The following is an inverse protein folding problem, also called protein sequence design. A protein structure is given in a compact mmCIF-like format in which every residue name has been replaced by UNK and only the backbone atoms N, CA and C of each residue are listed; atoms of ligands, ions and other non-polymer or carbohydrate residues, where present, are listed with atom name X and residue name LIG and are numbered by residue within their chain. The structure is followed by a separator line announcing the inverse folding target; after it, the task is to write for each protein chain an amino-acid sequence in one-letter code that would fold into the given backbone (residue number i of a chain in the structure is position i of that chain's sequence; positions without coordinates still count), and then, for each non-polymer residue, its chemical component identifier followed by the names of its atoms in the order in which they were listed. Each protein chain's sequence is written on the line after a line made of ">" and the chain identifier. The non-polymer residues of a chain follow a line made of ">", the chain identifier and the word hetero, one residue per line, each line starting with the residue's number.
data_IF_700127846142
#
_entry.id   IF_700127846142
#
_cell.length_a   1.000
_cell.length_b   1.000
_cell.length_c   1.000
_cell.angle_alpha   90.00
_cell.angle_beta   90.00
_cell.angle_gamma   90.00
#
_symmetry.space_group_name_H-M   'P 1'
#
loop_
_entity.id
_entity.type
_entity.pdbx_description
1 polymer ?
#
# COMPACT_ATOMS: atom_id res chain seq x y z
N UNK A 1 -22.25 19.61 -8.65
CA UNK A 1 -21.70 18.72 -9.00
C UNK A 1 -20.94 17.88 -8.48
N UNK A 2 -20.96 16.80 -9.09
CA UNK A 2 -20.32 15.17 -7.77
C UNK A 2 -18.78 14.79 -8.25
N UNK A 3 -18.66 15.49 -7.11
CA UNK A 3 -16.92 15.34 -7.57
C UNK A 3 -16.41 14.40 -6.60
N UNK A 4 -16.83 14.14 -5.57
CA UNK A 4 -16.40 13.12 -4.91
C UNK A 4 -16.61 11.60 -5.34
N UNK A 5 -16.48 10.43 -4.98
CA UNK A 5 -16.31 8.83 -5.43
C UNK A 5 -16.10 7.80 -3.83
N UNK A 6 -17.48 7.01 -3.71
CA UNK A 6 -17.37 6.27 -2.93
C UNK A 6 -15.76 5.63 -2.64
N UNK A 7 -15.25 6.05 -1.33
CA UNK A 7 -14.40 4.62 -1.15
C UNK A 7 -13.96 3.59 -0.75
N UNK A 8 -13.38 2.26 -1.25
CA UNK A 8 -14.17 1.27 -0.73
C UNK A 8 -12.45 0.65 -0.09
N UNK A 9 -12.53 0.33 1.43
CA UNK A 9 -11.25 -0.16 2.43
C UNK A 9 -11.23 -1.32 2.03
N UNK A 10 -10.07 -2.12 1.81
CA UNK A 10 -9.51 -3.39 1.08
C UNK A 10 -8.13 -3.70 1.93
N UNK A 11 -7.82 -5.04 1.80
CA UNK A 11 -8.43 -6.82 2.33
C UNK A 11 -8.90 -6.65 3.17
N UNK A 12 -10.15 -6.60 4.10
CA UNK A 12 -10.65 -6.41 5.49
C UNK A 12 -10.82 -8.17 5.92
N UNK A 13 -9.85 -8.55 6.69
CA UNK A 13 -8.95 -8.46 7.40
C UNK A 13 -7.70 -9.59 7.30
N UNK A 14 -6.56 -9.25 7.01
CA UNK A 14 -5.36 -10.03 7.32
C UNK A 14 -4.75 -11.00 5.84
N UNK A 15 -5.18 -10.49 4.39
CA UNK A 15 -5.06 -10.99 3.65
C UNK A 15 -3.11 -10.29 3.41
N UNK A 16 -2.39 -9.06 4.05
CA UNK A 16 -1.15 -9.47 3.62
C UNK A 16 -0.43 -9.80 4.20
N UNK A 17 -0.82 -10.78 5.09
CA UNK A 17 0.23 -11.80 6.45
C UNK A 17 -0.38 -13.37 6.07
N UNK A 18 -0.15 -13.49 4.96
CA UNK A 18 -0.36 -15.24 5.08
C UNK A 18 1.10 -15.95 5.61
N UNK A 19 1.30 -16.77 5.87
CA UNK A 19 2.12 -17.60 6.19
C UNK A 19 3.25 -17.57 5.30
N UNK A 20 3.04 -18.21 4.37
CA UNK A 20 4.00 -18.38 2.77
C UNK A 20 4.47 -17.20 2.22
N UNK A 21 3.42 -16.27 2.97
CA UNK A 21 3.79 -15.22 1.60
C UNK A 21 2.96 -14.97 0.51
N UNK A 22 2.10 -15.77 0.37
CA UNK A 22 1.63 -16.45 -0.97
C UNK A 22 0.35 -15.76 -1.06
N UNK A 23 -0.19 -15.77 -2.43
CA UNK A 23 -1.50 -14.58 -2.62
C UNK A 23 -2.44 -15.75 -2.13
N UNK A 24 -3.79 -15.26 -1.22
CA UNK A 24 -4.64 -16.23 -0.91
C UNK A 24 -4.82 -17.41 -0.27
N UNK A 25 -3.04 -17.31 0.35
CA UNK A 25 -3.16 -18.71 1.21
C UNK A 25 -3.54 -18.49 2.89
N UNK A 26 -3.56 -19.38 3.62
CA UNK A 26 -4.44 -19.38 4.80
C UNK A 26 -3.45 -18.53 5.23
N UNK A 27 -4.16 -17.84 6.35
CA UNK A 27 -4.02 -16.82 7.68
C UNK A 27 -3.90 -17.50 8.77
N UNK A 28 -3.32 -17.70 9.50
CA UNK A 28 -2.45 -17.56 11.27
C UNK A 28 -2.13 -16.82 11.82
N UNK A 29 -2.83 -15.85 12.21
CA UNK A 29 -2.39 -14.66 13.14
C UNK A 29 -2.98 -14.40 14.28
N UNK A 30 -2.41 -14.61 15.40
CA UNK A 30 -3.01 -14.00 16.96
C UNK A 30 -4.14 -12.88 16.63
N UNK A 31 -5.11 -13.01 17.30
CA UNK A 31 -5.95 -11.78 17.57
C UNK A 31 -5.71 -10.40 18.47
N UNK A 32 -4.34 -11.00 18.90
CA UNK A 32 -3.28 -9.85 19.65
C UNK A 32 -2.65 -8.94 18.47
N UNK A 33 -2.00 -9.48 17.58
CA UNK A 33 -1.32 -9.32 16.29
C UNK A 33 -2.21 -8.09 15.25
N UNK A 34 -3.70 -9.13 15.31
CA UNK A 34 -4.64 -8.75 14.07
C UNK A 34 -5.12 -7.28 15.21
N UNK A 35 -5.04 -6.98 15.76
CA UNK A 35 -5.63 -5.70 16.66
C UNK A 35 -4.58 -4.68 16.98
N UNK A 36 -3.48 -5.18 16.70
CA UNK A 36 -2.39 -3.83 17.29
C UNK A 36 -2.03 -3.67 15.75
N UNK A 37 -1.61 -4.87 14.55
CA UNK A 37 -0.82 -4.22 13.82
C UNK A 37 -1.83 -4.13 12.42
N UNK A 38 -2.85 -5.01 12.27
CA UNK A 38 -3.50 -4.54 10.79
C UNK A 38 -5.29 -3.86 11.13
N UNK A 39 -5.23 -4.08 12.32
CA UNK A 39 -7.15 -3.19 12.28
C UNK A 39 -6.92 -1.54 12.27
N UNK A 40 -5.82 -1.13 13.00
CA UNK A 40 -5.21 0.64 13.51
C UNK A 40 -6.11 1.10 11.81
N UNK A 41 -4.94 0.70 10.66
CA UNK A 41 -5.67 1.78 9.71
C UNK A 41 -7.55 1.41 9.11
N UNK A 42 -7.59 0.73 8.94
CA UNK A 42 -9.17 0.18 8.75
C UNK A 42 -10.03 0.61 9.71
N UNK A 43 -10.11 0.93 11.49
CA UNK A 43 -10.98 1.32 12.28
C UNK A 43 -10.43 3.01 11.63
N UNK A 44 -9.20 3.67 11.38
CA UNK A 44 -8.85 5.18 10.87
C UNK A 44 -9.98 5.43 10.02
N UNK A 45 -9.92 4.47 8.88
CA UNK A 45 -11.05 4.57 7.75
C UNK A 45 -12.25 4.78 7.63
N UNK A 46 -12.66 3.64 9.07
CA UNK A 46 -14.29 3.12 9.22
C UNK A 46 -14.78 4.75 10.06
N UNK A 47 -13.92 4.69 10.90
CA UNK A 47 -14.65 6.08 11.69
C UNK A 47 -14.09 7.62 10.96
N UNK A 48 -13.47 7.55 9.83
CA UNK A 48 -13.32 8.64 9.26
C UNK A 48 -14.08 8.76 7.71
N UNK A 49 -14.29 7.81 7.08
CA UNK A 49 -15.21 8.38 5.63
C UNK A 49 -15.29 7.18 4.63
N UNK A 50 -14.99 5.86 5.66
CA UNK A 50 -15.25 4.52 4.76
C UNK A 50 -16.77 4.08 4.11
N UNK A 51 -17.62 4.02 3.28
CA UNK A 51 -18.69 3.47 3.05
C UNK A 51 -18.61 2.54 2.42
N UNK A 52 -17.74 1.95 2.13
CA UNK A 52 -17.41 0.40 1.67
C UNK A 52 -16.33 -0.14 2.05
N UNK A 53 -16.35 -1.66 2.61
CA UNK A 53 -14.91 -2.19 2.46
C UNK A 53 -15.32 -3.97 1.85
N UNK A 54 -14.38 -4.29 1.37
CA UNK A 54 -14.17 -5.46 0.97
C UNK A 54 -13.19 -6.47 1.80
N UNK A 55 -14.08 -7.67 1.62
CA UNK A 55 -13.54 -8.94 2.33
C UNK A 55 -12.29 -9.30 2.47
N UNK A 56 -11.39 -9.87 3.03
CA UNK A 56 -10.04 -10.29 2.64
C UNK A 56 -10.85 -11.85 2.01
N UNK A 57 -10.07 -12.37 1.19
CA UNK A 57 -9.71 -13.61 0.08
C UNK A 57 -9.69 -14.74 1.06
N UNK A 58 -8.29 -14.61 2.37
CA UNK A 58 -8.00 -15.16 2.83
C UNK A 58 -8.51 -16.04 4.03
N UNK A 59 -8.86 -17.63 4.45
CA UNK A 59 -9.14 -18.04 5.70
C UNK A 59 -8.42 -17.41 6.70
N UNK A 60 -9.10 -17.32 8.05
CA UNK A 60 -8.04 -16.95 8.99
C UNK A 60 -8.53 -17.75 10.15
N UNK A 61 -7.83 -18.58 11.05
CA UNK A 61 -7.79 -19.99 11.10
C UNK A 61 -8.09 -20.86 10.91
N UNK A 62 -8.37 -21.05 9.39
CA UNK A 62 -9.18 -22.10 8.85
C UNK A 62 -10.31 -21.83 8.86
N UNK A 63 -10.92 -21.03 9.26
CA UNK A 63 -12.41 -20.67 9.20
C UNK A 63 -12.60 -19.52 7.79
N UNK A 64 -13.34 -20.29 6.98
CA UNK A 64 -13.39 -19.94 5.79
C UNK A 64 -15.15 -18.98 6.03
N UNK A 65 -15.64 -17.43 5.76
CA UNK A 65 -16.61 -17.10 5.80
C UNK A 65 -16.49 -16.32 7.11
N UNK A 66 -16.52 -15.22 7.61
CA UNK A 66 -17.35 -13.88 7.77
C UNK A 66 -18.30 -13.11 6.47
N UNK A 67 -19.11 -13.87 6.17
CA UNK A 67 -20.13 -13.78 5.15
C UNK A 67 -19.69 -12.63 3.91
N UNK A 68 -19.10 -13.32 2.76
CA UNK A 68 -19.58 -12.64 1.60
C UNK A 68 -20.32 -11.17 1.55
N UNK A 69 -19.88 -10.33 1.87
CA UNK A 69 -20.78 -9.07 1.10
C UNK A 69 -20.02 -8.12 0.03
N UNK A 70 -19.92 -8.18 -0.85
CA UNK A 70 -19.28 -7.45 -1.94
C UNK A 70 -19.92 -7.11 -3.53
N UNK A 71 -21.27 -6.45 -3.44
CA UNK A 71 -21.64 -6.06 -5.13
C UNK A 71 -20.70 -5.48 -5.53
N UNK A 72 -19.84 -6.39 -6.47
CA UNK A 72 -19.42 -6.44 -7.86
C UNK A 72 -19.11 -7.07 -8.74
N UNK A 73 -20.29 -7.10 -9.38
CA UNK A 73 -20.15 -8.45 -10.09
C UNK A 73 -20.72 -6.99 -11.68
N UNK A 74 -19.93 -7.42 -12.99
CA UNK A 74 -19.79 -6.39 -14.01
C UNK A 74 -21.06 -6.65 -14.56
N UNK A 75 -22.38 -7.21 -14.22
CA UNK A 75 -23.23 -7.61 -15.16
C UNK A 75 -24.63 -6.92 -14.46
N UNK A 76 -24.22 -6.35 -13.43
CA UNK A 76 -25.75 -5.71 -12.73
C UNK A 76 -26.51 -4.22 -13.86
N UNK A 77 -26.85 -4.26 -14.26
CA UNK A 77 -27.94 -3.70 -14.94
C UNK A 77 -28.89 -2.97 -13.88
N UNK A 78 -28.76 -1.70 -13.77
CA UNK A 78 -29.66 -1.20 -12.74
C UNK A 78 -30.87 -2.01 -12.17
N UNK A 79 -31.51 -2.00 -13.19
CA UNK A 79 -33.01 -3.08 -13.03
C UNK A 79 -32.90 -3.87 -12.45
N UNK A 80 -32.15 -5.09 -12.61
CA UNK A 80 -31.49 -6.53 -12.48
C UNK A 80 -31.74 -6.55 -11.21
N UNK A 81 -31.03 -5.79 -10.41
CA UNK A 81 -30.59 -5.80 -9.35
C UNK A 81 -31.46 -5.36 -8.27
N UNK A 82 -32.13 -4.48 -8.51
CA UNK A 82 -33.87 -4.40 -7.71
C UNK A 82 -34.52 -5.35 -8.07
N UNK A 83 -34.70 -6.24 -8.87
CA UNK A 83 -35.34 -7.33 -8.76
C UNK A 83 -35.16 -8.61 -8.35
N UNK A 84 -33.78 -9.06 -8.53
CA UNK A 84 -32.75 -9.63 -7.69
C UNK A 84 -32.80 -9.77 -6.13
N UNK A 85 -32.82 -8.25 -5.79
CA UNK A 85 -32.97 -7.89 -4.41
C UNK A 85 -34.05 -7.98 -3.48
N UNK A 86 -35.26 -7.98 -4.50
CA UNK A 86 -37.15 -8.14 -4.01
C UNK A 86 -36.78 -9.74 -3.80
N UNK A 87 -36.41 -10.84 -4.61
CA UNK A 87 -36.69 -11.86 -4.99
C UNK A 87 -35.95 -12.62 -3.86
N UNK A 88 -34.26 -12.42 -3.25
CA UNK A 88 -34.15 -12.71 -2.11
C UNK A 88 -34.70 -12.30 -1.13
N UNK A 89 -35.20 -11.24 -1.23
CA UNK A 89 -35.67 -10.80 0.40
C UNK A 89 -37.52 -11.95 0.45
N UNK A 90 -38.31 -12.51 -0.36
CA UNK A 90 -38.96 -13.41 -0.65
C UNK A 90 -38.28 -14.83 -0.34
N UNK A 91 -37.57 -14.92 -0.58
CA UNK A 91 -36.73 -16.16 0.18
C UNK A 91 -35.85 -16.38 1.38
N UNK A 92 -35.77 -14.84 1.82
CA UNK A 92 -34.23 -14.95 2.50
C UNK A 92 -34.35 -13.65 3.60
N UNK A 93 -35.98 -13.38 4.46
CA UNK A 93 -36.15 -12.14 4.68
C UNK A 93 -35.16 -11.58 5.75
N UNK A 94 -34.20 -12.33 6.60
CA UNK A 94 -33.03 -11.91 6.96
C UNK A 94 -31.86 -11.23 6.42
N UNK A 95 -31.69 -11.05 5.08
CA UNK A 95 -31.26 -10.04 3.92
C UNK A 95 -31.62 -8.56 4.09
N UNK A 96 -33.22 -8.30 4.52
CA UNK A 96 -33.69 -7.12 4.78
C UNK A 96 -32.59 -5.86 5.14
N UNK A 97 -32.14 -6.44 5.85
CA UNK A 97 -30.84 -4.99 6.84
C UNK A 97 -29.99 -4.71 5.44
N UNK A 98 -29.55 -5.71 5.18
CA UNK A 98 -28.07 -5.49 4.16
C UNK A 98 -28.75 -4.39 2.80
N UNK A 99 -30.20 -4.84 2.34
CA UNK A 99 -30.54 -4.17 1.03
C UNK A 99 -31.13 -2.52 1.82
N UNK A 100 -31.10 -2.35 2.90
CA UNK A 100 -31.44 -1.15 3.73
C UNK A 100 -30.47 -0.13 3.38
N UNK A 101 -29.03 -0.72 3.80
CA UNK A 101 -27.51 -0.42 3.56
C UNK A 101 -27.39 0.14 2.47
N UNK A 102 -27.37 -0.83 1.26
CA UNK A 102 -27.76 -0.49 -0.18
C UNK A 102 -28.22 0.96 -0.33
N UNK A 103 -29.27 0.70 -0.02
CA UNK A 103 -30.87 1.66 -0.48
C UNK A 103 -30.08 3.03 0.08
N UNK A 104 -29.52 3.51 1.53
CA UNK A 104 -28.95 4.35 2.30
C UNK A 104 -27.98 4.97 1.36
N UNK A 105 -26.81 3.95 1.24
CA UNK A 105 -25.51 3.95 0.50
C UNK A 105 -25.67 5.16 -1.54
N UNK A 106 -26.78 4.12 -2.26
CA UNK A 106 -27.16 4.56 -3.06
C UNK A 106 -27.76 6.35 -2.92
N UNK A 107 -28.48 6.54 -2.06
CA UNK A 107 -29.03 7.61 -1.58
C UNK A 107 -28.13 8.62 -1.03
N UNK A 108 -27.63 8.71 -0.29
CA UNK A 108 -25.99 9.04 0.11
C UNK A 108 -25.38 9.50 -1.07
N UNK A 109 -25.04 9.17 -2.36
CA UNK A 109 -24.43 9.24 -3.32
C UNK A 109 -25.29 9.62 -4.30
N UNK A 110 -26.28 10.37 -3.93
CA UNK A 110 -27.33 10.88 -5.01
C UNK A 110 -27.74 9.89 -6.11
N UNK A 111 -27.80 8.59 -6.02
CA UNK A 111 -27.60 7.91 -7.45
C UNK A 111 -28.91 7.63 -7.56
N UNK A 112 -29.85 7.97 -6.95
CA UNK A 112 -31.68 8.11 -7.37
C UNK A 112 -31.92 9.29 -8.08
N UNK A 113 -31.12 10.43 -8.53
CA UNK A 113 -31.71 11.14 -8.99
C UNK A 113 -30.49 11.99 -9.86
N UNK A 114 -28.92 11.31 -9.92
CA UNK A 114 -28.05 10.69 -11.37
C UNK A 114 -27.58 9.93 -11.39
N UNK A 115 -28.27 8.99 -11.94
CA UNK A 115 -27.67 7.40 -11.83
C UNK A 115 -26.06 7.48 -12.07
N UNK A 116 -25.78 8.03 -13.32
CA UNK A 116 -24.32 7.94 -13.79
C UNK A 116 -23.67 8.95 -13.39
N UNK A 117 -22.77 9.36 -12.73
CA UNK A 117 -22.57 10.76 -12.26
C UNK A 117 -21.29 11.03 -13.21
N UNK A 118 -21.25 11.71 -13.84
CA UNK A 118 -19.69 11.62 -15.23
C UNK A 118 -19.47 11.01 -16.42
N UNK A 119 -20.25 10.50 -16.70
CA UNK A 119 -20.56 9.97 -18.31
C UNK A 119 -20.53 10.70 -18.98
N UNK A 120 -20.02 11.71 -19.11
CA UNK A 120 -19.77 13.21 -19.85
C UNK A 120 -18.11 12.83 -20.10
N UNK A 121 -17.74 12.11 -19.13
CA UNK A 121 -15.59 12.24 -18.94
C UNK A 121 -15.55 10.79 -20.01
N UNK A 122 -16.50 10.13 -19.95
CA UNK A 122 -16.00 8.33 -20.43
C UNK A 122 -14.81 8.92 -21.56
N UNK A 123 -15.52 9.35 -22.76
CA UNK A 123 -14.54 9.91 -23.61
C UNK A 123 -13.58 10.42 -23.80
N UNK A 124 -13.37 11.01 -22.26
CA UNK A 124 -11.88 11.79 -22.46
C UNK A 124 -11.14 10.87 -21.64
N UNK A 125 -11.36 9.83 -21.59
CA UNK A 125 -9.87 8.82 -21.17
C UNK A 125 -10.18 7.70 -22.25
N UNK A 126 -8.91 6.93 -22.57
CA UNK A 126 -8.74 6.01 -23.81
C UNK A 126 -9.07 6.50 -24.79
N UNK A 127 -8.76 7.67 -25.24
CA UNK A 127 -8.96 8.33 -26.63
C UNK A 127 -7.48 8.12 -27.54
N UNK A 128 -7.05 8.12 -28.62
CA UNK A 128 -6.29 7.69 -29.24
C UNK A 128 -5.18 8.98 -28.96
N UNK A 129 -5.10 9.94 -28.30
CA UNK A 129 -4.36 10.85 -27.56
C UNK A 129 -3.55 10.15 -26.37
N UNK A 130 -4.42 9.64 -25.66
CA UNK A 130 -3.59 8.81 -24.67
C UNK A 130 -3.24 7.53 -24.99
N UNK A 131 -3.42 6.88 -26.10
CA UNK A 131 -3.08 5.87 -26.79
C UNK A 131 -1.80 6.09 -27.18
N UNK A 132 -1.39 7.66 -28.13
CA UNK A 132 -0.25 7.66 -28.61
C UNK A 132 0.95 8.16 -27.82
N UNK A 133 0.41 8.73 -26.64
CA UNK A 133 1.20 9.20 -25.03
C UNK A 133 1.87 7.88 -24.69
N UNK A 134 0.57 7.27 -24.42
CA UNK A 134 1.40 5.82 -23.33
C UNK A 134 1.76 4.62 -24.67
N UNK A 135 2.22 5.16 -25.68
CA UNK A 135 3.23 4.24 -26.57
C UNK A 135 4.61 4.81 -26.94
N UNK A 136 4.14 6.27 -26.90
CA UNK A 136 5.72 6.96 -26.96
C UNK A 136 6.35 7.41 -25.75
N UNK A 137 5.55 6.86 -24.60
CA UNK A 137 6.38 6.87 -23.01
C UNK A 137 6.78 5.20 -23.22
N UNK A 138 6.20 4.28 -23.59
CA UNK A 138 6.79 3.23 -23.73
C UNK A 138 7.51 2.30 -25.11
N UNK A 139 8.25 3.96 -25.23
CA UNK A 139 9.27 3.63 -26.48
C UNK A 139 10.82 4.00 -26.10
N UNK A 140 11.53 2.96 -26.19
CA UNK A 140 12.86 2.89 -25.26
C UNK A 140 13.84 3.76 -26.05
N UNK A 141 13.88 5.05 -25.50
CA UNK A 141 14.66 6.57 -25.69
C UNK A 141 15.71 5.78 -24.94
N UNK A 142 16.95 5.74 -25.72
CA UNK A 142 18.34 5.25 -25.82
C UNK A 142 19.16 5.56 -24.22
N UNK A 143 19.99 4.46 -23.78
CA UNK A 143 21.17 4.57 -22.97
C UNK A 143 20.69 4.72 -21.16
N UNK A 144 19.73 4.56 -21.11
CA UNK A 144 19.21 3.65 -19.62
C UNK A 144 19.39 2.11 -19.93
N UNK A 145 19.52 1.69 -18.33
CA UNK A 145 19.40 -0.09 -18.51
C UNK A 145 18.40 0.08 -17.50
N UNK A 146 17.24 -0.82 -18.19
CA UNK A 146 16.07 -1.25 -17.59
C UNK A 146 16.04 -2.66 -16.62
N UNK A 147 16.78 -2.10 -15.43
CA UNK A 147 16.91 -3.19 -14.24
C UNK A 147 15.25 -3.36 -13.58
N UNK A 148 14.85 -3.88 -14.21
CA UNK A 148 13.29 -4.04 -13.86
C UNK A 148 12.55 -5.26 -13.36
N UNK A 149 11.72 -5.86 -12.78
CA UNK A 149 10.89 -6.92 -12.80
C UNK A 149 8.98 -5.96 -13.81
N UNK A 150 9.00 -7.12 -14.49
CA UNK A 150 7.85 -6.99 -15.25
C UNK A 150 7.07 -5.91 -15.14
N UNK A 151 5.89 -5.16 -15.58
CA UNK A 151 4.45 -4.73 -14.80
C UNK A 151 3.70 -5.58 -14.37
N UNK A 152 3.65 -6.70 -14.00
CA UNK A 152 2.62 -7.62 -13.69
C UNK A 152 3.84 -9.05 -13.27
N UNK A 153 5.33 -8.34 -13.16
CA UNK A 153 5.98 -9.68 -12.47
C UNK A 153 5.48 -9.51 -10.66
N UNK A 154 5.01 -8.39 -10.06
CA UNK A 154 3.60 -8.51 -8.78
C UNK A 154 2.43 -8.90 -9.25
N UNK A 155 2.39 -10.31 -10.08
CA UNK A 155 0.79 -10.89 -9.93
C UNK A 155 0.87 -10.98 -8.48
N UNK A 156 -0.45 -11.34 -8.20
CA UNK A 156 -0.82 -11.64 -7.05
C UNK A 156 -0.07 -13.24 -6.96
N UNK A 157 0.95 -13.46 -6.51
CA UNK A 157 1.37 -14.72 -6.46
C UNK A 157 3.24 -15.00 -6.39
N UNK A 158 3.58 -14.43 -5.68
CA UNK A 158 4.51 -15.62 -5.00
C UNK A 158 6.17 -15.71 -5.04
N UNK A 159 6.62 -14.77 -5.12
CA UNK A 159 8.50 -14.08 -5.56
C UNK A 159 9.26 -14.69 -4.39
N UNK A 160 9.85 -15.98 -4.40
CA UNK A 160 10.79 -16.58 -3.61
C UNK A 160 11.70 -16.50 -3.68
N UNK A 161 12.36 -15.72 -4.13
CA UNK A 161 13.58 -14.59 -4.39
C UNK A 161 13.77 -13.63 -4.74
N UNK A 162 14.14 -12.73 -4.11
CA UNK A 162 13.48 -11.04 -4.17
C UNK A 162 14.85 -10.22 -5.24
N UNK A 163 15.59 -11.63 -5.27
CA UNK A 163 16.91 -10.62 -6.13
C UNK A 163 16.96 -10.64 -7.64
N UNK A 164 17.22 -9.66 -8.14
CA UNK A 164 16.91 -9.56 -9.56
C UNK A 164 17.11 -10.93 -10.58
N UNK A 165 16.41 -11.28 -11.66
CA UNK A 165 16.50 -12.06 -12.73
C UNK A 165 18.41 -11.91 -12.84
N UNK A 166 18.96 -13.50 -12.90
CA UNK A 166 20.43 -13.77 -13.11
C UNK A 166 21.36 -12.83 -14.20
N UNK A 167 20.40 -12.80 -15.42
CA UNK A 167 20.59 -12.21 -16.89
C UNK A 167 20.95 -10.28 -16.53
N UNK A 168 20.04 -10.18 -15.54
CA UNK A 168 20.02 -8.44 -15.26
C UNK A 168 21.36 -8.07 -14.26
N UNK A 169 21.39 -9.43 -13.24
CA UNK A 169 22.50 -9.58 -12.30
C UNK A 169 24.00 -9.45 -13.30
N UNK A 170 24.27 -10.08 -14.20
CA UNK A 170 25.44 -10.28 -14.96
C UNK A 170 25.38 -8.95 -15.60
N UNK A 171 24.46 -8.12 -16.13
CA UNK A 171 24.45 -7.17 -17.05
C UNK A 171 24.70 -6.22 -16.55
N UNK A 172 24.40 -5.69 -14.77
CA UNK A 172 24.66 -4.73 -13.96
C UNK A 172 26.19 -5.09 -13.39
N UNK A 173 26.57 -5.91 -13.41
CA UNK A 173 27.94 -6.53 -13.07
C UNK A 173 28.68 -5.96 -13.88
N UNK A 174 28.80 -6.55 -15.52
CA UNK A 174 29.39 -5.96 -16.81
C UNK A 174 29.42 -4.44 -16.85
N UNK A 175 28.29 -3.86 -16.51
CA UNK A 175 28.38 -2.44 -16.75
C UNK A 175 28.91 -1.42 -15.40
N UNK A 176 28.95 -2.55 -14.60
CA UNK A 176 29.76 -1.93 -13.36
C UNK A 176 31.37 -1.27 -13.56
N UNK A 177 31.73 -3.02 -13.95
CA UNK A 177 32.81 -3.31 -14.24
C UNK A 177 34.01 -2.10 -15.34
N UNK A 178 32.91 -1.50 -16.04
CA UNK A 178 33.07 -0.54 -16.79
C UNK A 178 33.63 0.70 -16.21
N UNK A 179 33.43 1.22 -15.07
CA UNK A 179 33.63 2.13 -14.42
C UNK A 179 33.02 3.43 -14.77
N UNK A 180 31.66 3.17 -15.56
CA UNK A 180 30.90 4.38 -16.03
C UNK A 180 30.12 4.07 -14.76
N UNK A 181 29.70 5.73 -14.90
CA UNK A 181 28.30 5.84 -13.51
C UNK A 181 26.94 5.50 -13.97
N UNK A 182 26.34 4.60 -12.91
CA UNK A 182 25.08 4.26 -13.91
C UNK A 182 24.21 4.24 -12.14
N UNK A 183 22.97 4.38 -13.34
CA UNK A 183 21.82 5.22 -12.37
C UNK A 183 20.43 4.17 -13.40
N UNK A 184 19.94 3.61 -12.90
CA UNK A 184 18.60 2.84 -13.26
C UNK A 184 17.37 3.92 -13.40
N UNK A 185 16.89 3.85 -13.95
CA UNK A 185 15.83 5.50 -14.10
C UNK A 185 14.38 4.78 -14.82
N UNK A 186 13.65 5.44 -14.50
CA UNK A 186 11.83 4.89 -15.15
C UNK A 186 11.25 6.81 -14.72
N UNK A 187 10.74 7.51 -16.12
CA UNK A 187 10.07 8.13 -15.79
C UNK A 187 10.48 9.24 -15.96
N UNK A 188 9.63 10.68 -15.69
CA UNK A 188 10.04 11.96 -15.66
C UNK A 188 10.56 12.32 -14.29
N UNK A 189 10.02 11.79 -13.48
CA UNK A 189 10.29 12.39 -12.31
C UNK A 189 11.86 11.85 -11.91
N UNK A 190 12.36 10.78 -11.97
CA UNK A 190 13.65 10.32 -11.55
C UNK A 190 14.36 11.18 -12.88
N UNK A 191 14.08 11.69 -13.98
CA UNK A 191 14.63 13.03 -14.21
C UNK A 191 15.12 14.02 -14.20
N UNK A 192 13.53 14.46 -13.57
CA UNK A 192 14.23 15.58 -12.44
C UNK A 192 14.72 15.77 -11.30
N UNK A 193 15.13 14.35 -10.78
CA UNK A 193 15.52 14.22 -9.51
C UNK A 193 16.94 13.83 -10.16
N UNK A 194 17.94 13.54 -11.07
CA UNK A 194 19.14 13.36 -11.39
C UNK A 194 19.99 14.52 -12.24
N UNK A 195 18.63 15.64 -12.92
CA UNK A 195 19.11 16.52 -13.39
C UNK A 195 19.07 17.97 -11.90
N UNK A 196 18.56 17.54 -10.90
CA UNK A 196 18.42 18.12 -9.34
C UNK A 196 17.57 19.41 -9.72
N UNK A 197 16.29 19.29 -10.40
CA UNK A 197 15.41 20.16 -10.70
C UNK A 197 14.79 19.65 -9.36
N UNK A 198 14.17 18.35 -8.88
CA UNK A 198 13.54 18.13 -7.60
C UNK A 198 14.78 17.58 -6.37
N UNK A 199 14.21 17.82 -5.53
CA UNK A 199 15.59 17.24 -4.06
C UNK A 199 14.63 16.00 -3.89
N UNK A 200 14.83 14.95 -3.79
CA UNK A 200 14.52 13.99 -3.25
C UNK A 200 14.02 13.91 -1.65
N UNK A 201 12.64 13.05 -0.92
CA UNK A 201 12.21 13.66 0.12
C UNK A 201 11.83 12.75 0.42
N UNK A 202 11.48 11.45 0.38
CA UNK A 202 10.92 10.27 0.39
C UNK A 202 11.95 9.21 1.26
N UNK A 203 10.79 8.62 2.24
CA UNK A 203 11.53 7.56 3.46
C UNK A 203 10.79 6.54 2.86
N UNK A 204 11.87 5.49 3.42
CA UNK A 204 11.39 4.06 2.54
C UNK A 204 9.87 3.54 3.77
N UNK A 205 8.87 3.31 3.47
CA UNK A 205 7.53 2.59 4.18
C UNK A 205 7.43 1.04 4.24
N UNK A 206 8.68 0.59 4.38
CA UNK A 206 9.16 -0.39 4.54
C UNK A 206 10.15 -0.87 4.35
N UNK A 207 10.70 -1.83 5.14
CA UNK A 207 12.11 -2.26 5.18
C UNK A 207 12.92 -3.33 4.25
N UNK A 208 13.67 -3.16 3.48
CA UNK A 208 13.95 -4.01 2.37
C UNK A 208 15.09 -4.68 2.80
N UNK A 209 14.97 -6.20 2.79
CA UNK A 209 15.57 -7.25 3.43
C UNK A 209 17.04 -7.27 2.59
N UNK A 210 17.91 -8.04 3.10
CA UNK A 210 19.44 -8.01 2.53
C UNK A 210 19.38 -9.41 2.05
N UNK A 211 18.86 -10.41 2.82
CA UNK A 211 18.55 -11.68 1.88
C UNK A 211 17.04 -11.98 2.62
N UNK A 212 16.42 -13.10 1.57
CA UNK A 212 15.42 -13.79 1.69
C UNK A 212 14.73 -14.42 2.99
N UNK A 213 15.83 -14.26 3.88
CA UNK A 213 15.85 -15.06 5.25
C UNK A 213 14.63 -13.96 6.05
N UNK A 214 15.41 -12.75 5.49
CA UNK A 214 15.12 -11.46 6.10
C UNK A 214 13.86 -11.01 5.97
N UNK A 215 12.92 -11.40 4.88
CA UNK A 215 11.65 -11.10 4.49
C UNK A 215 10.60 -10.53 5.80
N UNK A 216 10.41 -11.44 6.28
CA UNK A 216 9.48 -11.81 7.48
C UNK A 216 9.68 -11.04 8.72
N UNK A 217 10.77 -9.90 8.48
CA UNK A 217 11.49 -8.67 9.94
C UNK A 217 10.82 -7.59 9.69
N UNK A 218 9.57 -7.17 10.28
CA UNK A 218 9.48 -5.69 10.00
C UNK A 218 9.98 -4.86 10.89
N UNK A 219 9.99 -3.58 10.31
CA UNK A 219 10.95 -2.80 11.48
C UNK A 219 10.53 -2.98 12.81
N UNK A 220 9.16 -2.85 13.18
CA UNK A 220 8.39 -2.94 14.76
C UNK A 220 8.50 -4.45 15.04
N UNK A 221 9.30 -5.63 14.83
CA UNK A 221 9.59 -6.77 15.46
C UNK A 221 10.19 -6.42 17.12
N UNK A 222 9.40 -7.95 17.62
CA UNK A 222 9.76 -7.73 18.56
C UNK A 222 10.99 -7.86 19.54
N UNK A 223 11.12 -7.79 20.78
CA UNK A 223 12.32 -7.74 21.03
C UNK A 223 13.19 -9.26 21.75
N UNK A 224 13.56 -9.63 20.50
CA UNK A 224 14.03 -11.58 20.70
C UNK A 224 15.35 -11.41 20.53
N UNK A 225 15.71 -12.58 21.28
CA UNK A 225 17.28 -13.28 21.10
C UNK A 225 17.48 -13.71 19.74
N UNK A 226 17.28 -13.24 18.81
CA UNK A 226 17.66 -13.73 17.21
C UNK A 226 18.31 -12.76 16.62
N UNK A 227 17.83 -11.59 17.28
CA UNK A 227 19.14 -10.41 16.76
C UNK A 227 20.20 -10.16 17.88
N UNK A 228 20.67 -10.77 18.62
CA UNK A 228 21.10 -10.49 20.43
C UNK A 228 22.20 -10.82 19.82
N UNK A 229 23.08 -12.00 19.29
CA UNK A 229 24.24 -12.50 18.91
C UNK A 229 24.79 -12.44 17.39
N UNK A 230 23.90 -12.27 16.35
CA UNK A 230 24.04 -11.60 15.23
C UNK A 230 23.13 -10.34 15.05
N UNK A 231 24.00 -9.14 14.32
CA UNK A 231 22.62 -7.71 14.08
C UNK A 231 21.90 -8.41 12.52
N UNK A 232 20.69 -8.10 12.62
CA UNK A 232 19.95 -8.44 11.72
C UNK A 232 19.70 -7.22 10.49
N UNK A 233 21.29 -7.30 10.22
CA UNK A 233 21.33 -6.30 8.90
C UNK A 233 20.10 -6.45 8.00
N UNK A 234 19.40 -5.63 7.89
CA UNK A 234 19.21 -4.91 6.59
C UNK A 234 19.29 -4.32 5.76
N UNK A 235 18.78 -4.75 3.83
CA UNK A 235 19.81 -3.92 3.20
C UNK A 235 19.45 -2.14 3.10
N UNK A 236 18.54 -1.92 3.28
CA UNK A 236 17.47 -0.50 3.87
C UNK A 236 16.67 -0.83 4.64
N UNK A 237 16.61 -0.32 5.72
CA UNK A 237 15.54 0.06 7.12
C UNK A 237 14.51 1.06 6.84
N UNK A 238 13.16 0.59 7.59
CA UNK A 238 12.18 1.43 7.26
C UNK A 238 12.36 2.99 7.66
N UNK A 239 12.13 3.67 6.95
CA UNK A 239 12.41 5.27 7.46
C UNK A 239 13.73 5.55 6.56
N UNK A 240 14.69 4.43 6.04
CA UNK A 240 15.91 5.32 5.57
C UNK A 240 15.56 5.82 4.27
N UNK A 241 16.75 7.09 3.88
CA UNK A 241 16.44 8.00 2.77
C UNK A 241 17.50 8.93 2.38
N UNK A 242 17.47 8.96 1.20
CA UNK A 242 18.72 10.30 0.48
C UNK A 242 18.40 11.44 0.15
N UNK A 243 19.11 12.06 0.39
CA UNK A 243 18.67 13.81 0.02
C UNK A 243 19.76 14.27 -0.45
N UNK A 244 19.58 15.62 -1.51
CA UNK A 244 20.93 16.34 -1.67
C UNK A 244 21.35 17.16 -0.62
N UNK A 245 21.97 16.98 0.22
CA UNK A 245 22.34 17.46 1.75
C UNK A 245 22.37 18.88 1.27
N UNK A 246 23.13 19.83 0.23
CA UNK A 246 23.83 21.06 0.28
C UNK A 246 22.44 21.98 -0.49
N UNK A 247 21.15 21.73 -0.98
CA UNK A 247 19.84 22.28 -1.20
C UNK A 247 18.94 22.49 -0.13
N UNK A 248 18.41 23.39 -0.73
CA UNK A 248 16.97 23.07 -0.23
C UNK A 248 16.03 21.92 -0.72
N UNK A 249 15.41 21.52 0.32
CA UNK A 249 15.12 20.02 0.48
C UNK A 249 13.84 19.84 1.39
N UNK A 250 12.86 18.97 1.19
CA UNK A 250 12.05 18.06 2.43
C UNK A 250 12.86 17.43 3.39
N UNK A 251 12.23 17.15 4.40
CA UNK A 251 12.97 16.26 5.26
C UNK A 251 11.23 15.71 6.19
N UNK A 252 11.84 14.27 6.59
CA UNK A 252 10.35 13.69 7.06
C UNK A 252 10.54 13.36 8.53
N UNK A 253 11.26 14.12 9.73
CA UNK A 253 11.07 13.95 10.76
C UNK A 253 10.06 12.80 11.33
N UNK A 254 10.73 11.67 11.77
CA UNK A 254 9.55 10.39 12.45
C UNK A 254 9.74 10.16 13.93
N UNK A 255 8.98 10.23 14.37
CA UNK A 255 8.77 10.37 16.10
C UNK A 255 8.44 8.24 15.78
N UNK A 256 9.56 7.99 16.91
CA UNK A 256 9.04 6.30 17.58
C UNK A 256 8.91 6.06 18.36
N UNK A 257 8.11 4.99 19.08
CA UNK A 257 8.31 5.25 20.70
C UNK A 257 8.68 3.47 21.04
N UNK A 258 9.31 3.08 22.21
CA UNK A 258 9.59 2.21 22.46
C UNK A 258 8.68 1.59 24.17
N UNK A 259 8.44 0.83 24.31
CA UNK A 259 7.83 0.03 25.74
C UNK A 259 8.97 -0.53 26.10
N UNK A 260 9.38 -0.55 26.98
CA UNK A 260 10.11 -1.16 27.70
C UNK A 260 9.28 -2.90 28.53
N UNK A 261 8.39 -2.35 29.00
CA UNK A 261 7.58 -3.61 29.63
C UNK A 261 6.19 -3.88 29.31
N UNK A 262 5.46 -4.62 29.00
CA UNK A 262 4.54 -5.05 28.65
C UNK A 262 3.86 -6.49 29.36
N UNK A 263 3.00 -6.38 30.23
CA UNK A 263 2.44 -7.71 30.79
C UNK A 263 2.00 -9.10 30.19
N UNK A 264 1.18 -8.82 28.72
CA UNK A 264 0.88 -9.75 27.92
C UNK A 264 1.53 -10.79 27.11
N UNK A 265 2.50 -9.48 26.32
CA UNK A 265 3.51 -10.28 24.58
C UNK A 265 5.00 -9.73 25.12
N UNK A 266 6.17 -9.69 24.98
CA UNK A 266 6.88 -9.23 24.39
C UNK A 266 6.57 -7.64 23.29
N UNK A 267 7.58 -6.84 24.45
CA UNK A 267 7.35 -5.31 23.28
C UNK A 267 7.72 -5.23 22.18
N UNK A 268 7.17 -4.42 21.07
CA UNK A 268 8.08 -4.08 19.77
C UNK A 268 9.97 -3.19 20.24
N UNK A 269 10.34 -3.73 19.39
CA UNK A 269 11.63 -2.47 19.34
C UNK A 269 11.24 -0.98 19.10
N UNK A 270 10.34 -0.61 18.21
CA UNK A 270 10.13 0.27 18.34
C UNK A 270 8.54 0.58 17.29
N UNK A 271 8.01 1.30 17.44
CA UNK A 271 6.94 1.49 16.48
C UNK A 271 6.93 2.80 16.42
N UNK A 272 6.38 3.47 14.83
CA UNK A 272 5.82 5.05 15.02
C UNK A 272 4.92 5.11 15.25
N UNK A 273 4.71 6.48 15.63
CA UNK A 273 3.73 7.00 16.20
C UNK A 273 3.32 8.38 15.74
N UNK A 274 4.03 9.47 14.97
CA UNK A 274 3.69 10.19 14.37
C UNK A 274 5.07 10.86 13.16
N UNK A 275 4.62 11.38 12.33
CA UNK A 275 5.64 12.00 11.63
C UNK A 275 4.80 13.31 11.31
N UNK A 276 6.13 14.63 10.41
CA UNK A 276 6.09 15.35 9.79
C UNK A 276 7.03 15.74 9.10
N UNK A 277 6.38 16.24 7.83
CA UNK A 277 7.52 16.98 6.39
C UNK A 277 7.59 17.80 6.99
N UNK A 278 9.15 18.05 6.76
CA UNK A 278 9.27 19.41 7.40
C UNK A 278 10.04 20.20 5.63
N UNK A 279 10.51 20.95 5.23
CA UNK A 279 10.91 21.75 4.49
C UNK A 279 12.01 22.79 4.59
N UNK A 280 13.07 23.13 4.78
CA UNK A 280 14.25 23.77 5.00
C UNK A 280 14.94 24.31 3.68
N UNK A 281 15.98 24.94 3.75
CA UNK A 281 16.90 25.94 2.92
C UNK A 281 18.02 25.31 3.29
N UNK A 282 19.05 25.82 2.49
CA UNK A 282 20.41 25.30 2.84
C UNK A 282 20.77 26.58 4.50
N UNK A 283 21.28 25.74 5.42
CA UNK A 283 22.00 25.83 6.45
C UNK A 283 21.01 26.83 7.45
N UNK A 284 19.38 26.44 6.53
CA UNK A 284 17.85 26.64 7.98
C UNK A 284 17.98 25.88 9.31
N UNK A 285 17.65 25.97 9.96
CA UNK A 285 17.24 24.79 11.15
C UNK A 285 15.72 25.11 11.65
N UNK A 286 14.89 24.65 11.86
CA UNK A 286 13.97 24.73 12.59
C UNK A 286 13.45 23.91 14.10
N UNK A 287 13.11 24.06 14.57
CA UNK A 287 12.75 23.18 15.90
C UNK A 287 11.18 22.45 15.30
N UNK A 288 10.90 20.91 15.60
CA UNK A 288 9.99 20.07 15.34
C UNK A 288 9.66 19.51 17.01
N UNK A 289 8.93 19.75 17.19
CA UNK A 289 7.98 19.37 18.17
C UNK A 289 6.78 18.64 17.78
N UNK A 290 6.66 17.36 18.58
CA UNK A 290 5.31 16.31 18.48
C UNK A 290 4.56 16.38 20.34
N UNK A 291 3.58 16.38 20.24
CA UNK A 291 2.57 16.17 21.70
C UNK A 291 2.35 14.66 21.65
N UNK A 292 2.20 14.19 22.68
CA UNK A 292 1.53 12.61 22.92
C UNK A 292 0.56 12.55 23.62
N UNK A 293 -0.45 11.78 23.80
CA UNK A 293 -1.54 11.60 24.21
C UNK A 293 -1.28 10.52 24.92
N UNK A 294 -2.27 9.52 25.99
CA UNK A 294 -2.47 8.43 26.18
C UNK A 294 -2.54 7.10 25.21
N UNK A 295 -3.40 8.07 23.88
CA UNK A 295 -3.48 7.30 22.66
C UNK A 295 -2.33 6.26 21.71
N UNK A 296 -1.48 7.13 22.31
CA UNK A 296 -0.48 6.86 21.38
C UNK A 296 0.73 5.92 22.11
#
# INVERSE_FOLDING_TARGET
>A
SYNQTAACINHFIGYSKTTTGHDKDNVNIPDLDLLYYLMPPFKAVFEAVALTTMESYTSIYNLHDVKRVAATGEDAVDAEFIKYGLNILKENHHQEARLREIKMKKLQLGLYDNPVPGQQYVLMVGNEKDEEIALEWSSPVSTSTPSYESNYAEKPGDIENPALPEDQQEYAEALAATGTKIIALDGQAMAEILYGDVNPSVKLPITYPKDPTNIAIPYNDRVTTRCTWDNCWMQWDFGDDLSYAQRAGKETVMLFLSQPFRKISVPEMKMLKKFKKIELQEGESMDVSFSLSAED
#
